data_IF_248711102193
#
_entry.id   IF_248711102193
#
_cell.length_a   1.000
_cell.length_b   1.000
_cell.length_c   1.000
_cell.angle_alpha   90.00
_cell.angle_beta   90.00
_cell.angle_gamma   90.00
#
_symmetry.space_group_name_H-M   'P 1'
#
loop_
_entity.id
_entity.type
_entity.pdbx_description
1 polymer ?
#
# COMPACT_ATOMS: atom_id res chain seq x y z
N UNK A 1 5.44 -4.87 15.27
CA UNK A 1 4.79 -3.57 14.69
C UNK A 1 3.35 -3.27 15.17
N UNK A 2 3.44 -2.18 15.76
CA UNK A 2 1.92 -1.79 16.33
C UNK A 2 1.30 -1.57 15.03
N UNK A 3 -0.25 -1.64 14.64
CA UNK A 3 -1.14 -1.49 13.26
C UNK A 3 -0.90 -0.10 12.81
N UNK A 4 -1.08 0.72 13.66
CA UNK A 4 -0.95 2.14 13.00
C UNK A 4 0.50 2.80 12.94
N UNK A 5 1.44 1.77 13.71
CA UNK A 5 2.98 2.48 12.70
C UNK A 5 3.23 1.91 11.24
N UNK A 6 2.56 0.62 11.15
CA UNK A 6 1.89 -0.15 9.82
C UNK A 6 1.72 0.13 8.83
N UNK A 7 0.82 1.44 9.14
CA UNK A 7 -0.35 2.21 8.41
C UNK A 7 0.50 3.51 7.86
N UNK A 8 1.11 4.01 9.01
CA UNK A 8 1.85 5.61 8.55
C UNK A 8 3.00 5.01 7.91
N UNK A 9 3.87 3.89 7.57
CA UNK A 9 4.75 3.49 7.11
C UNK A 9 4.63 3.19 5.33
N UNK A 10 3.07 2.70 5.51
CA UNK A 10 2.60 2.28 4.43
C UNK A 10 2.43 3.56 3.54
N UNK A 11 1.15 4.45 3.99
CA UNK A 11 1.58 5.75 3.55
C UNK A 11 2.27 6.45 2.88
N UNK A 12 3.54 6.88 4.18
CA UNK A 12 4.60 7.07 4.06
C UNK A 12 5.25 6.91 2.30
N UNK A 13 5.54 5.64 2.22
CA UNK A 13 5.80 5.10 1.14
C UNK A 13 4.64 5.77 0.09
N UNK A 14 2.94 5.38 0.24
CA UNK A 14 2.67 5.64 -0.96
C UNK A 14 2.44 7.12 -1.33
N UNK A 15 2.80 8.28 -1.12
CA UNK A 15 2.86 9.34 -1.12
C UNK A 15 3.89 9.60 -2.13
N UNK A 16 5.31 8.58 -2.36
CA UNK A 16 6.60 8.82 -3.33
C UNK A 16 6.17 7.72 -4.01
N UNK A 17 5.86 6.62 -3.98
CA UNK A 17 5.69 5.56 -5.19
C UNK A 17 4.74 5.07 -4.98
N UNK A 18 3.61 4.45 -6.10
CA UNK A 18 3.70 2.64 -5.83
C UNK A 18 4.35 1.47 -4.79
N UNK A 19 3.58 1.10 -4.15
CA UNK A 19 3.92 -0.23 -3.70
C UNK A 19 3.05 -1.47 -3.62
N UNK A 20 4.00 -2.97 -3.86
CA UNK A 20 3.36 -3.95 -3.92
C UNK A 20 3.46 -4.52 -2.78
N UNK A 21 2.70 -6.00 -2.76
CA UNK A 21 3.00 -6.70 -1.66
C UNK A 21 4.28 -6.81 -1.53
N UNK A 22 4.85 -7.05 -2.53
CA UNK A 22 6.41 -7.78 -1.67
C UNK A 22 7.52 -6.49 -0.96
N UNK A 23 7.13 -5.58 -1.60
CA UNK A 23 8.12 -4.03 -1.26
C UNK A 23 7.76 -4.12 0.29
N UNK A 24 6.25 -4.13 0.37
CA UNK A 24 5.19 -4.24 1.70
C UNK A 24 6.19 -5.35 3.10
N UNK A 25 6.60 -6.55 2.28
CA UNK A 25 6.87 -7.40 2.93
C UNK A 25 9.20 -7.02 3.30
N UNK A 26 9.27 -6.98 2.22
CA UNK A 26 11.06 -7.06 1.74
C UNK A 26 11.47 -5.19 2.73
N UNK A 27 10.74 -4.53 2.66
CA UNK A 27 11.30 -2.87 3.18
C UNK A 27 10.71 -2.88 4.03
N UNK A 28 9.15 -2.78 4.10
CA UNK A 28 8.64 -2.38 5.28
C UNK A 28 8.20 -3.31 6.99
N UNK A 29 8.94 -4.87 6.00
CA UNK A 29 8.82 -6.18 7.16
C UNK A 29 7.33 -6.14 8.04
N UNK A 30 6.07 -5.86 7.00
CA UNK A 30 4.83 -5.65 7.14
C UNK A 30 3.87 -7.20 6.41
N UNK A 31 3.64 -8.12 6.77
CA UNK A 31 3.58 -9.28 6.60
C UNK A 31 1.83 -9.49 6.15
N UNK A 32 1.04 -8.28 6.69
CA UNK A 32 -0.36 -8.43 5.87
C UNK A 32 -0.64 -7.54 5.50
N UNK A 33 -0.05 -6.48 4.16
CA UNK A 33 -0.20 -5.30 3.66
C UNK A 33 -1.60 -4.58 3.92
N UNK A 34 -2.68 -5.89 2.88
CA UNK A 34 -3.68 -5.84 2.57
C UNK A 34 -4.42 -5.22 3.26
N UNK A 35 -4.83 -5.37 5.28
CA UNK A 35 -5.08 -5.51 6.14
C UNK A 35 -5.31 -3.77 6.31
N UNK A 36 -3.92 -3.45 6.37
CA UNK A 36 -3.36 -1.74 6.46
C UNK A 36 -3.91 -0.94 5.58
N UNK A 37 -4.18 -1.56 4.28
CA UNK A 37 -4.67 -0.78 3.57
C UNK A 37 -5.74 -0.82 3.42
N UNK A 38 -6.90 -1.87 3.76
CA UNK A 38 -8.00 -1.42 3.98
C UNK A 38 -8.34 -0.28 5.29
N UNK A 39 -7.53 -0.62 6.06
CA UNK A 39 -7.78 0.40 7.03
C UNK A 39 -7.44 2.00 7.16
N UNK A 40 -6.58 2.12 5.79
CA UNK A 40 -6.27 3.35 5.31
C UNK A 40 -7.37 4.05 3.97
N UNK A 41 -7.80 2.81 3.31
CA UNK A 41 -9.25 3.46 2.62
C UNK A 41 -10.20 3.74 3.14
N UNK A 42 -10.60 2.95 4.47
CA UNK A 42 -11.72 3.29 5.32
C UNK A 42 -11.63 4.64 6.00
N UNK A 43 -9.87 5.25 6.15
CA UNK A 43 -9.68 6.54 6.72
C UNK A 43 -9.89 7.59 5.53
N UNK A 44 -10.34 7.14 4.27
CA UNK A 44 -10.62 8.06 3.22
C UNK A 44 -9.47 8.75 2.32
N UNK A 45 -8.30 7.73 2.85
CA UNK A 45 -6.90 7.77 1.73
C UNK A 45 -7.90 7.19 0.42
N UNK A 46 -7.25 8.18 -1.20
CA UNK A 46 -7.64 7.76 -2.32
C UNK A 46 -6.72 6.33 -2.56
N UNK A 47 -6.74 5.09 -2.51
CA UNK A 47 -5.56 4.04 -3.03
C UNK A 47 -6.82 3.05 -3.81
N UNK A 48 -6.09 2.96 -4.96
CA UNK A 48 -6.38 1.75 -5.82
C UNK A 48 -5.45 0.98 -5.57
N UNK A 49 -5.92 -0.63 -6.42
CA UNK A 49 -5.10 -1.46 -6.66
C UNK A 49 -5.05 -2.25 -7.40
N UNK A 50 -4.13 -2.53 -7.97
CA UNK A 50 -3.53 -3.07 -9.04
C UNK A 50 -3.25 -5.09 -9.45
N UNK A 51 -3.24 -5.48 -9.76
CA UNK A 51 -2.44 -6.88 -10.45
C UNK A 51 -1.32 -6.88 -11.01
N UNK A 52 -0.15 -6.93 -10.98
CA UNK A 52 0.86 -6.97 -11.24
C UNK A 52 1.34 -8.30 -11.35
N UNK A 53 2.34 -8.36 -12.12
CA UNK A 53 3.46 -9.68 -12.85
C UNK A 53 4.64 -9.57 -11.93
N UNK A 54 4.43 -11.09 -10.77
CA UNK A 54 5.63 -10.88 -10.68
C UNK A 54 6.23 -12.41 -10.43
N UNK A 55 7.48 -12.50 -11.77
CA UNK A 55 7.10 -13.35 -12.31
C UNK A 55 6.08 -14.65 -12.87
N UNK A 56 5.86 -15.67 -12.24
CA UNK A 56 4.59 -16.39 -12.99
C UNK A 56 3.77 -15.95 -11.77
N UNK A 57 3.41 -15.64 -11.15
CA UNK A 57 2.73 -14.95 -10.05
C UNK A 57 1.82 -13.63 -10.40
N UNK A 58 0.80 -13.29 -9.63
CA UNK A 58 0.21 -12.11 -9.85
C UNK A 58 -0.09 -11.45 -8.37
N UNK A 59 0.29 -9.99 -8.26
CA UNK A 59 0.52 -9.65 -6.73
C UNK A 59 -0.05 -8.11 -6.80
N UNK A 60 -0.50 -8.09 -5.30
CA UNK A 60 -1.42 -6.71 -5.46
C UNK A 60 -0.26 -5.71 -5.20
N UNK A 61 -0.30 -4.57 -6.21
CA UNK A 61 0.46 -3.02 -5.98
C UNK A 61 -0.66 -2.15 -5.82
N UNK A 62 -0.24 -1.43 -4.36
CA UNK A 62 -1.07 0.19 -4.43
C UNK A 62 -0.77 1.09 -4.56
N UNK A 63 -1.70 2.23 -5.08
CA UNK A 63 -1.08 3.22 -5.75
C UNK A 63 -1.94 4.33 -5.11
N UNK A 64 -1.72 5.28 -4.43
CA UNK A 64 -2.34 6.49 -3.56
C UNK A 64 -2.31 7.19 -4.80
N UNK A 65 -4.18 7.81 -5.12
CA UNK A 65 -3.84 8.52 -5.68
C UNK A 65 -4.12 10.05 -5.07
N UNK A 66 -3.24 11.10 -5.66
CA UNK A 66 -3.54 12.76 -4.98
C UNK A 66 -4.59 13.24 -6.36
N UNK A 67 -5.49 13.32 -5.37
CA UNK A 67 -6.64 14.60 -5.88
C UNK A 67 -5.91 15.76 -6.39
N UNK A 68 -6.35 15.89 -8.25
CA UNK A 68 -5.64 17.42 -8.63
C UNK A 68 -6.68 18.42 -7.73
N UNK A 69 -5.86 19.16 -7.11
CA UNK A 69 -7.04 20.42 -6.68
C UNK A 69 -7.36 21.29 -8.29
N UNK A 70 -8.84 20.89 -8.59
CA UNK A 70 -9.20 21.92 -9.29
C UNK A 70 -9.37 23.13 -9.21
#
# INVERSE_FOLDING_TARGET
MKAQIQREKILDWLIFAPMTTLDARNELFIMSPASRVLELKQQGYNIITHMVKAGSRKIAQYILLVKEES
#
